data_IF_309251317331
#
_entry.id   IF_309251317331
#
_cell.length_a   1.000
_cell.length_b   1.000
_cell.length_c   1.000
_cell.angle_alpha   90.00
_cell.angle_beta   90.00
_cell.angle_gamma   90.00
#
_symmetry.space_group_name_H-M   'P 1'
#
loop_
_entity.id
_entity.type
_entity.pdbx_description
1 polymer ?
#
# COMPACT_ATOMS: atom_id res chain seq x y z
N UNK A 1 -3.27 -3.55 -10.92
CA UNK A 1 -3.21 -2.42 -11.55
C UNK A 1 -1.80 -1.82 -11.11
N UNK A 2 -0.72 -1.85 -11.59
CA UNK A 2 0.19 -1.13 -11.28
C UNK A 2 -0.02 0.07 -11.42
N UNK A 3 0.90 1.56 -10.40
CA UNK A 3 0.68 2.72 -10.61
C UNK A 3 0.73 3.53 -12.15
N UNK A 4 0.35 3.92 -12.82
CA UNK A 4 0.20 4.68 -14.44
C UNK A 4 2.21 4.79 -14.55
N UNK A 5 2.84 5.54 -13.35
CA UNK A 5 4.02 5.54 -13.25
C UNK A 5 5.08 4.53 -13.34
N UNK A 6 4.67 3.44 -13.43
CA UNK A 6 5.13 1.91 -13.20
C UNK A 6 5.10 1.25 -14.50
N UNK A 7 4.16 1.56 -15.50
CA UNK A 7 3.92 0.85 -16.82
C UNK A 7 4.23 1.73 -17.37
N UNK A 8 5.20 3.16 -17.84
CA UNK A 8 5.39 3.98 -18.52
C UNK A 8 6.87 3.82 -18.65
N UNK A 9 7.52 3.53 -17.50
CA UNK A 9 8.84 2.99 -17.40
C UNK A 9 9.53 1.80 -17.02
N UNK A 10 9.44 1.01 -18.16
CA UNK A 10 9.79 -0.90 -18.15
C UNK A 10 10.75 -0.95 -18.34
N UNK A 11 11.64 -0.67 -18.59
CA UNK A 11 12.85 -0.15 -18.54
C UNK A 11 13.71 -0.15 -17.17
N UNK A 12 13.43 1.27 -16.45
CA UNK A 12 13.90 1.72 -15.13
C UNK A 12 13.39 0.43 -14.19
N UNK A 13 11.98 0.28 -14.35
CA UNK A 13 12.01 -1.00 -13.67
C UNK A 13 12.42 -2.50 -13.63
N UNK A 14 12.48 -2.69 -14.78
CA UNK A 14 13.94 -3.98 -14.98
C UNK A 14 14.55 -3.64 -14.59
N UNK A 15 15.59 -2.73 -14.01
CA UNK A 15 16.87 -2.56 -13.86
C UNK A 15 16.54 -2.95 -11.96
N UNK A 16 15.56 -2.82 -11.54
CA UNK A 16 15.04 -3.12 -10.02
C UNK A 16 14.92 -4.34 -9.72
N UNK A 17 14.74 -5.67 -10.72
CA UNK A 17 14.18 -6.47 -10.59
C UNK A 17 14.55 -7.26 -11.23
N UNK A 18 16.44 -7.20 -12.17
CA UNK A 18 16.85 -7.99 -12.87
C UNK A 18 17.15 -9.09 -11.76
N UNK A 19 18.00 -8.85 -10.02
CA UNK A 19 18.61 -9.95 -9.45
C UNK A 19 17.70 -10.26 -8.36
N UNK A 20 16.75 -11.74 -8.43
CA UNK A 20 15.96 -12.00 -8.14
C UNK A 20 16.17 -13.04 -7.10
N UNK A 21 15.77 -13.42 -6.00
CA UNK A 21 16.08 -14.47 -5.31
C UNK A 21 15.07 -14.84 -3.96
N UNK A 22 14.87 -15.91 -3.41
CA UNK A 22 14.05 -16.28 -2.52
C UNK A 22 14.46 -15.70 -0.61
N UNK A 23 15.84 -15.40 -0.77
CA UNK A 23 16.32 -14.56 0.08
C UNK A 23 16.36 -13.42 -0.39
N UNK A 24 15.21 -12.36 0.09
CA UNK A 24 14.56 -11.20 -0.39
C UNK A 24 14.39 -10.27 0.83
N UNK A 25 14.20 -10.68 1.96
CA UNK A 25 13.84 -10.17 3.34
C UNK A 25 14.73 -9.28 4.16
N UNK A 26 15.04 -7.95 3.42
CA UNK A 26 15.50 -6.67 3.25
C UNK A 26 14.61 -5.94 4.01
N UNK A 27 15.30 -4.62 4.36
CA UNK A 27 15.07 -3.49 4.62
C UNK A 27 15.94 -2.21 4.08
N UNK A 28 15.75 -0.75 3.83
CA UNK A 28 16.93 0.29 2.97
C UNK A 28 16.42 1.24 4.38
N UNK A 29 17.16 2.11 5.20
CA UNK A 29 17.15 3.10 6.20
C UNK A 29 17.49 4.31 5.45
N UNK A 30 16.79 5.28 5.47
CA UNK A 30 17.65 6.63 4.57
C UNK A 30 17.15 7.80 6.39
N UNK A 31 18.73 7.88 6.68
CA UNK A 31 18.59 8.68 7.52
C UNK A 31 19.22 10.35 7.42
N UNK A 32 18.20 11.30 7.73
CA UNK A 32 18.73 12.45 7.07
C UNK A 32 19.81 13.17 8.52
N UNK A 33 20.73 13.47 7.82
CA UNK A 33 22.29 13.98 8.49
C UNK A 33 21.35 15.35 8.49
N UNK A 34 21.67 16.37 10.09
CA UNK A 34 21.24 17.33 10.03
C UNK A 34 22.83 18.12 9.48
N UNK A 35 22.28 19.34 9.10
CA UNK A 35 23.44 20.02 8.64
C UNK A 35 24.59 20.35 9.87
N UNK A 36 25.68 19.89 10.00
CA UNK A 36 26.50 20.06 11.38
C UNK A 36 27.18 21.42 11.48
N UNK A 37 27.30 21.53 12.74
CA UNK A 37 27.53 22.25 13.74
C UNK A 37 27.08 23.73 13.71
N UNK A 38 25.62 23.90 12.59
CA UNK A 38 25.17 25.27 13.04
C UNK A 38 23.86 25.37 13.92
N UNK A 39 23.45 24.27 14.35
CA UNK A 39 22.63 24.20 15.33
C UNK A 39 23.17 24.08 16.78
N UNK A 40 24.10 23.46 16.95
CA UNK A 40 24.90 23.72 18.56
C UNK A 40 25.52 25.46 18.79
N UNK A 41 25.55 26.08 17.39
CA UNK A 41 26.08 27.44 17.84
C UNK A 41 24.78 28.18 18.35
N UNK A 42 24.00 27.75 18.35
CA UNK A 42 22.74 28.78 18.75
C UNK A 42 23.09 28.63 20.33
N UNK A 43 23.21 27.40 20.78
CA UNK A 43 22.84 27.24 22.38
C UNK A 43 23.75 27.93 23.09
N UNK A 44 24.71 28.08 22.35
CA UNK A 44 25.88 29.16 23.39
C UNK A 44 25.64 30.69 23.27
N UNK A 45 24.93 31.11 22.37
CA UNK A 45 24.54 32.64 21.97
C UNK A 45 23.40 33.16 22.69
N UNK A 46 22.19 32.01 23.38
CA UNK A 46 20.94 32.41 23.51
C UNK A 46 20.81 32.66 24.66
N UNK A 47 22.00 32.30 25.81
CA UNK A 47 21.87 32.40 27.10
C UNK A 47 22.12 33.44 27.54
N UNK A 48 22.25 34.88 27.24
CA UNK A 48 22.34 35.89 27.25
C UNK A 48 21.67 36.90 27.16
N UNK A 49 20.41 36.78 26.52
CA UNK A 49 19.04 37.51 26.55
C UNK A 49 17.81 36.86 26.34
N UNK A 50 16.81 37.08 27.46
CA UNK A 50 15.23 37.53 27.29
C UNK A 50 14.38 36.06 27.31
N UNK A 51 14.07 36.19 28.89
CA UNK A 51 13.09 35.80 29.78
C UNK A 51 11.64 36.28 29.05
N UNK A 52 10.87 35.63 28.11
CA UNK A 52 9.93 35.77 27.63
C UNK A 52 9.15 34.37 27.08
N UNK A 53 8.17 33.89 28.27
CA UNK A 53 7.64 32.65 27.65
C UNK A 53 6.80 32.65 26.49
N UNK A 54 7.32 31.79 25.65
CA UNK A 54 6.31 31.04 24.66
C UNK A 54 7.22 29.61 23.93
N UNK A 55 7.05 28.65 24.86
CA UNK A 55 7.83 27.55 24.40
C UNK A 55 7.35 26.65 23.37
N UNK A 56 7.01 27.86 22.07
CA UNK A 56 7.14 27.20 20.82
C UNK A 56 8.15 25.76 21.03
N UNK A 57 8.01 24.94 21.18
CA UNK A 57 8.99 23.12 20.95
C UNK A 57 8.83 23.10 19.36
N UNK A 58 9.94 23.83 18.87
CA UNK A 58 10.52 23.25 17.71
C UNK A 58 10.89 22.26 17.82
N UNK A 59 9.77 21.38 16.65
CA UNK A 59 9.36 19.68 16.44
C UNK A 59 11.17 19.57 16.02
N UNK A 60 12.11 20.28 15.58
CA UNK A 60 13.24 19.99 14.99
C UNK A 60 14.57 19.86 15.81
N UNK A 61 13.78 19.84 17.35
CA UNK A 61 15.15 20.40 18.28
C UNK A 61 15.99 18.53 18.77
N UNK A 62 16.57 18.41 18.89
CA UNK A 62 17.68 17.36 19.02
C UNK A 62 16.62 15.89 19.74
N UNK A 63 15.95 15.71 19.62
CA UNK A 63 15.17 14.72 19.95
C UNK A 63 15.27 13.26 18.75
N UNK A 64 15.42 11.91 19.01
CA UNK A 64 14.39 10.74 17.91
C UNK A 64 13.90 11.02 17.55
N UNK A 65 14.15 11.02 15.76
CA UNK A 65 13.44 11.43 14.70
C UNK A 65 12.03 10.72 14.77
N UNK A 66 11.01 11.18 14.04
CA UNK A 66 10.07 10.49 13.24
C UNK A 66 10.50 9.28 12.22
N UNK A 67 10.14 8.40 11.92
CA UNK A 67 9.99 7.12 11.38
C UNK A 67 8.52 6.64 10.46
N UNK A 68 9.02 6.89 9.25
CA UNK A 68 8.18 6.44 8.21
C UNK A 68 8.90 5.24 7.50
N UNK A 69 7.76 4.21 7.50
CA UNK A 69 8.16 2.92 7.11
C UNK A 69 6.85 3.15 5.99
N UNK A 70 7.72 2.89 4.60
CA UNK A 70 6.87 2.38 3.41
C UNK A 70 6.62 1.03 2.94
N UNK A 71 5.70 0.76 2.46
CA UNK A 71 4.84 -0.49 2.23
C UNK A 71 4.24 -0.53 0.44
N UNK A 72 5.34 -1.17 -0.35
CA UNK A 72 5.51 -0.82 -2.04
C UNK A 72 4.12 -1.76 -2.14
N UNK A 73 3.17 -1.22 -3.22
CA UNK A 73 2.27 -2.05 -4.30
C UNK A 73 3.04 -3.10 -5.47
N UNK A 74 2.01 -3.29 -6.33
CA UNK A 74 2.24 -4.27 -7.21
C UNK A 74 1.64 -5.45 -7.56
N UNK A 75 0.37 -5.23 -7.27
CA UNK A 75 -0.73 -6.50 -7.19
C UNK A 75 -0.80 -7.58 -6.77
N UNK A 76 0.31 -7.48 -5.18
CA UNK A 76 0.63 -8.26 -4.70
C UNK A 76 1.77 -9.65 -4.82
N UNK A 77 1.86 -9.09 -6.53
CA UNK A 77 2.74 -10.50 -7.38
C UNK A 77 4.16 -9.75 -7.65
N UNK A 78 4.56 -8.40 -7.87
CA UNK A 78 5.34 -7.68 -7.85
C UNK A 78 6.15 -6.63 -7.16
N UNK A 79 6.93 -6.07 -7.34
CA UNK A 79 7.73 -4.76 -6.89
C UNK A 79 8.65 -5.26 -5.66
N UNK A 80 9.28 -3.73 -5.17
CA UNK A 80 10.46 -3.98 -4.40
C UNK A 80 9.92 -2.33 -3.78
N UNK A 81 10.64 -2.75 -2.33
CA UNK A 81 10.45 -1.24 -1.78
C UNK A 81 11.89 -0.55 -2.36
N UNK A 82 13.09 -0.84 -3.07
CA UNK A 82 14.18 -0.55 -3.43
C UNK A 82 14.17 0.66 -4.85
N UNK A 83 12.86 0.59 -5.17
CA UNK A 83 12.08 1.32 -6.32
C UNK A 83 11.85 2.68 -6.06
N UNK A 84 11.73 3.21 -4.68
CA UNK A 84 11.41 4.22 -4.11
C UNK A 84 12.85 4.72 -2.99
N UNK A 85 13.33 5.82 -3.37
CA UNK A 85 14.69 6.64 -2.86
C UNK A 85 13.76 7.35 -1.70
N UNK A 86 13.95 7.56 -0.67
CA UNK A 86 13.70 8.10 0.45
C UNK A 86 14.49 9.33 0.97
N UNK A 87 15.36 9.46 0.15
CA UNK A 87 16.61 10.59 0.47
C UNK A 87 15.94 11.77 0.78
N UNK A 88 15.15 12.07 -0.32
CA UNK A 88 14.55 13.47 -0.70
C UNK A 88 13.47 13.61 0.81
N UNK A 89 12.53 13.12 1.40
CA UNK A 89 11.83 12.61 1.96
C UNK A 89 12.17 12.74 3.57
N UNK A 90 13.25 11.95 3.71
CA UNK A 90 13.88 11.83 5.07
C UNK A 90 14.77 13.52 4.85
N UNK A 91 15.78 13.77 3.98
CA UNK A 91 15.96 15.71 4.59
C UNK A 91 15.52 16.52 4.20
N UNK A 92 13.89 16.37 3.61
CA UNK A 92 13.16 17.78 3.81
C UNK A 92 12.47 17.22 4.86
N UNK A 93 11.64 16.35 5.41
CA UNK A 93 10.82 16.00 6.25
C UNK A 93 11.69 16.24 8.17
N UNK A 94 12.65 15.63 7.64
CA UNK A 94 13.53 15.26 8.58
C UNK A 94 13.20 14.57 9.73
N UNK A 95 12.94 13.07 9.32
CA UNK A 95 12.34 12.11 9.26
C UNK A 95 13.29 10.81 8.58
N UNK A 96 13.20 9.61 9.46
CA UNK A 96 14.06 8.39 9.08
C UNK A 96 13.04 7.91 8.01
N UNK A 97 13.23 7.79 6.68
CA UNK A 97 12.41 6.67 5.59
C UNK A 97 12.79 5.49 5.57
N UNK A 98 12.07 4.30 5.58
CA UNK A 98 12.61 3.31 5.56
C UNK A 98 11.34 2.56 4.36
N UNK A 99 11.95 1.69 3.13
CA UNK A 99 11.70 0.85 2.85
C UNK A 99 12.03 -0.60 2.87
N UNK A 100 11.13 -1.24 2.64
CA UNK A 100 11.39 -3.16 3.04
C UNK A 100 11.19 -3.92 1.69
N UNK A 101 11.38 -5.28 1.44
CA UNK A 101 10.80 -5.85 0.99
C UNK A 101 9.71 -6.92 1.46
N UNK A 102 8.88 -7.51 0.96
CA UNK A 102 8.20 -8.62 1.47
C UNK A 102 7.98 -9.87 1.04
N UNK A 103 7.66 -10.99 0.89
CA UNK A 103 7.37 -12.00 0.06
C UNK A 103 6.31 -11.84 -0.92
N UNK A 104 6.61 -11.57 -2.20
CA UNK A 104 5.14 -11.42 -3.29
C UNK A 104 4.66 -12.46 -3.61
N UNK A 105 3.78 -13.19 -4.81
CA UNK A 105 2.75 -14.12 -5.37
C UNK A 105 2.60 -15.03 -4.49
N UNK A 106 2.91 -16.18 -5.29
CA UNK A 106 2.73 -17.55 -4.08
C UNK A 106 3.63 -17.81 -3.22
N UNK A 107 4.98 -17.49 -3.30
CA UNK A 107 5.38 -17.47 -2.26
C UNK A 107 5.41 -16.71 -0.85
N UNK A 108 4.50 -15.72 -1.08
CA UNK A 108 3.93 -14.30 -0.20
C UNK A 108 2.40 -15.03 0.17
N UNK A 109 2.02 -16.00 -0.70
CA UNK A 109 0.22 -15.66 -0.14
C UNK A 109 -0.55 -16.98 -0.42
N UNK A 110 0.18 -17.51 -0.39
CA UNK A 110 0.26 -19.33 -1.31
C UNK A 110 -0.63 -19.71 -0.02
N UNK A 111 -2.15 -20.22 -0.31
CA UNK A 111 -2.72 -20.40 1.78
C UNK A 111 -3.48 -21.93 0.74
N UNK A 112 -3.62 -22.91 1.64
CA UNK A 112 -4.69 -24.05 1.01
C UNK A 112 -6.01 -24.25 1.90
N UNK A 113 -6.29 -22.85 2.38
CA UNK A 113 -7.36 -22.53 3.49
C UNK A 113 -7.57 -23.79 5.04
N UNK A 114 -6.37 -23.94 4.80
CA UNK A 114 -6.40 -24.90 6.37
C UNK A 114 -4.94 -24.95 6.73
N UNK A 115 -4.77 -25.41 7.57
CA UNK A 115 -3.34 -25.77 8.60
C UNK A 115 -1.89 -26.39 7.82
N UNK A 116 -2.08 -26.71 6.59
CA UNK A 116 -0.88 -26.86 5.72
C UNK A 116 -0.35 -25.48 5.31
N UNK A 117 -0.74 -24.63 5.09
CA UNK A 117 -0.64 -23.52 4.62
C UNK A 117 -1.64 -22.69 4.71
N UNK A 118 -1.00 -21.44 5.62
CA UNK A 118 -2.15 -20.89 6.03
C UNK A 118 -2.89 -19.55 5.32
N UNK A 119 -1.39 -19.19 4.37
CA UNK A 119 -1.28 -17.90 3.55
C UNK A 119 -0.70 -16.56 4.42
N UNK A 120 -0.88 -15.66 3.72
CA UNK A 120 -0.39 -13.95 4.73
C UNK A 120 1.50 -13.81 5.20
N UNK A 121 1.47 -14.94 4.35
CA UNK A 121 3.60 -14.64 4.83
C UNK A 121 4.11 -13.51 4.66
N UNK A 122 3.49 -12.80 3.08
CA UNK A 122 3.87 -11.32 3.01
C UNK A 122 3.45 -10.54 4.08
N UNK A 123 2.27 -10.68 5.07
CA UNK A 123 2.20 -10.03 6.13
C UNK A 123 2.98 -10.07 7.11
N UNK A 124 3.32 -10.97 7.49
CA UNK A 124 4.17 -11.47 8.22
C UNK A 124 5.17 -10.97 7.99
N UNK A 125 5.54 -10.79 6.97
CA UNK A 125 7.16 -10.07 6.63
C UNK A 125 7.18 -8.78 6.86
N UNK A 126 6.08 -8.03 6.64
CA UNK A 126 5.78 -6.67 7.00
C UNK A 126 5.97 -6.72 8.43
N UNK A 127 5.22 -7.39 9.34
CA UNK A 127 4.80 -6.78 11.19
C UNK A 127 6.27 -7.62 11.15
N UNK A 128 7.08 -8.66 10.86
CA UNK A 128 8.34 -9.09 11.39
C UNK A 128 9.28 -7.57 11.34
N UNK A 129 9.29 -7.05 9.47
CA UNK A 129 9.92 -5.99 9.71
C UNK A 129 9.55 -4.65 10.71
N UNK A 130 8.26 -4.40 10.78
CA UNK A 130 8.14 -3.37 11.76
C UNK A 130 8.48 -3.54 13.25
N UNK A 131 8.54 -5.26 13.98
CA UNK A 131 9.04 -5.18 14.78
C UNK A 131 10.39 -5.34 15.49
N UNK A 132 11.17 -5.67 14.10
CA UNK A 132 12.16 -5.35 13.84
C UNK A 132 13.28 -3.54 14.18
N UNK A 133 11.70 -3.18 13.37
CA UNK A 133 12.30 -1.36 12.98
C UNK A 133 12.14 -1.14 14.57
N UNK A 134 10.80 -1.14 15.62
CA UNK A 134 10.37 -1.29 16.89
C UNK A 134 11.55 -1.33 17.44
N UNK A 135 12.38 -2.38 17.58
CA UNK A 135 13.37 -2.66 18.61
C UNK A 135 14.78 -2.43 18.26
N UNK A 136 15.13 -2.13 17.13
CA UNK A 136 16.31 -1.22 16.49
C UNK A 136 16.28 -0.06 15.77
N UNK A 137 15.26 0.87 15.24
CA UNK A 137 15.33 2.02 15.25
C UNK A 137 16.36 3.20 15.63
N UNK A 138 15.81 2.78 17.13
CA UNK A 138 16.45 3.67 18.26
C UNK A 138 18.43 3.98 17.99
N UNK A 139 18.88 2.89 17.37
CA UNK A 139 20.30 2.87 17.17
C UNK A 139 20.23 3.77 15.82
N UNK A 140 19.58 4.07 15.08
CA UNK A 140 19.74 4.90 13.98
C UNK A 140 19.25 6.55 14.21
N UNK A 141 19.00 7.02 15.59
CA UNK A 141 18.40 7.73 16.17
C UNK A 141 16.55 8.15 15.57
N UNK A 142 15.95 7.14 15.68
CA UNK A 142 14.59 7.39 15.37
C UNK A 142 13.40 7.29 16.93
N UNK A 143 12.74 6.84 16.67
CA UNK A 143 11.67 6.94 17.68
C UNK A 143 10.59 5.69 17.07
N UNK A 144 10.95 4.79 18.02
CA UNK A 144 9.73 3.85 17.73
C UNK A 144 8.26 4.14 18.30
N UNK A 145 8.49 5.37 19.33
CA UNK A 145 6.96 5.42 19.62
C UNK A 145 6.26 6.29 18.28
N UNK A 146 6.99 6.94 17.25
CA UNK A 146 6.61 7.31 16.45
C UNK A 146 6.88 6.95 15.10
N UNK A 147 6.42 5.72 14.95
CA UNK A 147 6.22 5.02 13.35
C UNK A 147 5.08 5.34 13.09
N UNK A 148 5.20 5.82 11.44
CA UNK A 148 3.99 5.95 10.67
C UNK A 148 4.33 5.17 9.86
N UNK A 149 3.17 4.11 9.36
CA UNK A 149 3.14 3.04 8.26
C UNK A 149 2.61 3.62 7.21
N UNK A 150 3.17 3.72 6.02
CA UNK A 150 2.56 4.63 4.14
C UNK A 150 3.02 3.57 3.23
N UNK A 151 1.84 3.53 2.77
CA UNK A 151 1.86 2.46 1.53
C UNK A 151 0.95 2.92 -0.03
N UNK A 152 0.94 2.85 -0.75
CA UNK A 152 0.29 3.15 -2.20
C UNK A 152 -0.17 1.96 -2.83
N UNK A 153 -1.80 2.48 -3.36
CA UNK A 153 -2.48 1.57 -4.13
C UNK A 153 -2.69 -0.35 -3.28
N UNK A 154 -1.87 -1.48 -3.85
CA UNK A 154 -1.90 -2.71 -2.57
C UNK A 154 -0.94 -2.38 -1.87
N UNK A 155 0.11 -1.56 -1.35
CA UNK A 155 0.66 -1.35 -0.10
C UNK A 155 -0.21 -0.72 0.74
N UNK A 156 -0.89 0.51 -0.09
CA UNK A 156 -2.17 1.05 0.72
C UNK A 156 -3.15 0.24 1.45
N UNK A 157 -3.36 -1.58 0.70
CA UNK A 157 -4.26 -2.25 1.03
C UNK A 157 -3.57 -3.27 2.48
N UNK A 158 -2.10 -3.52 2.36
CA UNK A 158 -1.62 -3.66 2.98
C UNK A 158 -1.56 -2.96 4.36
N UNK A 159 -1.54 -1.74 4.57
CA UNK A 159 -1.52 -0.90 5.67
C UNK A 159 -3.00 -0.87 6.29
N UNK A 160 -3.95 -1.04 5.40
CA UNK A 160 -5.37 -1.06 6.35
C UNK A 160 -5.13 -2.39 6.35
N UNK A 161 -5.00 -3.39 6.36
CA UNK A 161 -4.77 -5.02 6.71
C UNK A 161 -3.92 -4.82 7.98
N UNK A 162 -2.72 -4.19 8.17
CA UNK A 162 -2.38 -4.37 9.03
C UNK A 162 -2.91 -3.61 10.47
N UNK A 163 -3.41 -2.05 9.99
CA UNK A 163 -4.36 -2.02 11.14
C UNK A 163 -5.43 -2.69 11.64
N UNK A 164 -5.66 -3.80 11.05
CA UNK A 164 -6.61 -4.96 11.81
C UNK A 164 -6.20 -6.01 12.15
N UNK A 165 -5.39 -5.64 12.07
CA UNK A 165 -4.55 -7.40 12.48
C UNK A 165 -3.80 -7.34 14.18
N UNK A 166 -4.08 -7.92 14.70
CA UNK A 166 -3.67 -8.05 16.38
C UNK A 166 -2.64 -8.06 16.67
N UNK A 167 -1.75 -8.65 15.34
CA UNK A 167 -0.07 -9.07 15.35
C UNK A 167 0.51 -7.28 15.38
N UNK A 168 0.02 -6.44 15.09
CA UNK A 168 0.52 -4.87 14.12
C UNK A 168 0.62 -3.80 15.80
N UNK A 169 -0.75 -4.75 16.80
CA UNK A 169 -0.83 -4.33 17.63
C UNK A 169 0.54 -3.23 18.34
N UNK A 170 0.82 -1.83 18.96
CA UNK A 170 1.84 -1.47 19.42
C UNK A 170 3.14 -1.16 18.51
N UNK A 171 3.66 -2.00 17.21
CA UNK A 171 4.01 -1.84 16.06
C UNK A 171 4.14 -0.45 15.57
N UNK A 172 3.39 0.27 15.15
CA UNK A 172 3.36 1.51 15.18
C UNK A 172 2.06 2.11 15.35
N UNK A 173 1.59 3.67 15.65
CA UNK A 173 0.90 4.68 15.97
C UNK A 173 -0.12 5.37 14.61
N UNK A 174 0.52 5.13 13.68
CA UNK A 174 -0.14 6.26 12.01
C UNK A 174 -0.27 5.30 10.77
N UNK A 175 -1.06 5.94 10.25
CA UNK A 175 -1.15 5.41 8.78
C UNK A 175 -1.52 6.08 7.93
N UNK A 176 -1.03 6.13 6.70
CA UNK A 176 -1.44 7.15 5.36
C UNK A 176 -1.32 5.99 4.70
N UNK A 177 -2.44 6.05 4.12
CA UNK A 177 -3.29 4.73 3.00
C UNK A 177 -4.15 5.96 1.58
N UNK A 178 -3.12 5.30 1.11
CA UNK A 178 -3.25 6.43 -0.72
C UNK A 178 -3.91 5.32 -1.20
N UNK A 179 -5.02 5.68 -1.99
CA UNK A 179 -5.51 5.03 -3.12
C UNK A 179 -5.65 3.84 -3.01
N UNK A 180 -6.08 2.79 -1.82
CA UNK A 180 -6.11 1.70 -1.43
C UNK A 180 -7.02 1.47 -0.32
N UNK A 181 -7.48 0.18 -0.42
CA UNK A 181 -7.93 -0.14 1.08
C UNK A 181 -8.10 -1.64 1.02
N UNK A 182 -7.95 -2.06 2.35
CA UNK A 182 -8.68 -3.48 2.46
C UNK A 182 -10.07 -4.04 1.99
N UNK A 183 -11.23 -3.02 1.95
CA UNK A 183 -12.43 -3.45 1.44
C UNK A 183 -12.37 -3.39 -0.04
N UNK A 184 -11.35 -3.31 -0.58
CA UNK A 184 -11.19 -3.14 -2.25
C UNK A 184 -11.11 -5.02 -2.92
N UNK A 185 -12.05 -5.19 -3.66
CA UNK A 185 -12.45 -6.27 -4.77
C UNK A 185 -10.92 -7.28 -4.53
N UNK A 186 -9.85 -6.75 -5.18
CA UNK A 186 -8.94 -6.78 -5.25
C UNK A 186 -7.67 -7.06 -3.99
N UNK A 187 -7.66 -6.80 -2.83
CA UNK A 187 -7.25 -6.53 -1.43
C UNK A 187 -7.40 -7.98 -0.71
N UNK A 188 -8.16 -8.81 -1.01
CA UNK A 188 -8.27 -10.15 -0.17
C UNK A 188 -8.70 -11.03 -1.07
N UNK A 189 -8.15 -12.59 -0.97
CA UNK A 189 -8.26 -13.63 -1.93
C UNK A 189 -9.33 -14.14 -1.40
N UNK A 190 -10.49 -14.28 -1.30
CA UNK A 190 -12.27 -14.75 -0.77
C UNK A 190 -11.59 -17.16 -1.57
N UNK A 191 -10.69 -16.63 -2.12
CA UNK A 191 -10.54 -18.35 -3.07
C UNK A 191 -9.34 -18.77 -3.04
N UNK A 192 -8.72 -19.03 -2.32
CA UNK A 192 -7.28 -19.46 -2.22
C UNK A 192 -7.13 -21.40 -2.58
N UNK A 193 -7.89 -21.60 -1.94
CA UNK A 193 -8.42 -23.14 -2.41
C UNK A 193 -7.83 -23.37 -4.04
N UNK A 194 -8.69 -22.77 -4.67
CA UNK A 194 -9.21 -22.58 -5.84
C UNK A 194 -7.85 -22.51 -6.46
N UNK A 195 -7.06 -21.56 -6.46
CA UNK A 195 -5.86 -20.80 -7.15
C UNK A 195 -4.79 -21.98 -6.65
N UNK A 196 -4.26 -22.20 -5.16
CA UNK A 196 -3.71 -23.09 -5.06
C UNK A 196 -3.69 -24.38 -5.69
N UNK A 197 -4.75 -25.01 -5.74
CA UNK A 197 -4.92 -26.47 -6.08
C UNK A 197 -4.68 -26.19 -7.92
N UNK A 198 -5.25 -25.21 -8.85
CA UNK A 198 -4.90 -25.34 -9.89
C UNK A 198 -3.19 -24.90 -10.37
N UNK A 199 -2.52 -24.40 -9.46
CA UNK A 199 -1.24 -23.93 -9.68
C UNK A 199 -0.11 -25.55 -9.23
N UNK A 200 -0.82 -26.10 -7.98
CA UNK A 200 -0.32 -27.29 -7.89
C UNK A 200 -0.85 -28.53 -9.01
N UNK A 201 -1.52 -28.46 -9.66
CA UNK A 201 -1.87 -29.14 -11.59
C UNK A 201 -0.87 -28.91 -12.09
N UNK A 202 -0.56 -27.50 -12.44
CA UNK A 202 0.42 -27.31 -13.49
C UNK A 202 1.86 -27.47 -12.90
N UNK A 203 1.86 -27.53 -11.67
CA UNK A 203 3.49 -27.97 -11.42
C UNK A 203 3.80 -29.73 -10.78
N UNK A 204 2.44 -30.32 -11.27
CA UNK A 204 2.31 -31.85 -10.91
C UNK A 204 2.40 -32.34 -9.62
N UNK A 205 1.63 -31.17 -8.61
CA UNK A 205 1.83 -31.54 -7.29
C UNK A 205 0.33 -31.53 -7.06
N UNK A 206 -0.68 -32.06 -7.89
CA UNK A 206 -1.98 -32.65 -7.19
C UNK A 206 -2.59 -33.86 -6.74
N UNK A 207 -2.21 -33.55 -5.32
CA UNK A 207 -2.62 -34.36 -4.69
C UNK A 207 -3.76 -34.20 -3.79
N UNK A 208 -4.13 -35.39 -2.84
CA UNK A 208 -5.44 -35.08 -1.84
C UNK A 208 -5.32 -34.33 -0.76
N UNK A 209 -3.83 -34.86 0.36
CA UNK A 209 -3.84 -34.46 1.24
C UNK A 209 -2.94 -32.86 1.01
N UNK A 210 -3.47 -32.20 1.91
CA UNK A 210 -2.77 -30.76 1.71
C UNK A 210 -0.89 -30.47 1.93
N UNK A 211 -1.31 -31.48 2.88
CA UNK A 211 0.17 -31.20 3.78
C UNK A 211 1.36 -32.05 2.87
N UNK A 212 0.94 -32.81 1.89
CA UNK A 212 1.43 -33.50 0.69
C UNK A 212 2.23 -32.51 -0.13
N UNK A 213 1.07 -32.26 -0.48
CA UNK A 213 1.13 -30.55 -1.45
C UNK A 213 1.64 -29.96 -1.45
N UNK A 214 1.65 -29.21 -0.31
CA UNK A 214 2.51 -28.44 0.13
C UNK A 214 3.96 -28.59 0.23
N UNK A 215 4.46 -29.54 0.84
CA UNK A 215 5.29 -30.52 0.67
C UNK A 215 6.13 -30.81 -0.06
N UNK A 216 5.14 -31.27 -1.32
CA UNK A 216 5.21 -31.08 -3.15
C UNK A 216 5.80 -29.68 -3.83
N UNK A 217 5.04 -28.84 -3.44
CA UNK A 217 5.17 -27.66 -3.67
C UNK A 217 6.42 -27.10 -3.05
N UNK A 218 7.03 -26.81 -2.58
CA UNK A 218 8.34 -26.44 -1.90
C UNK A 218 9.70 -27.39 -2.02
N UNK A 219 9.30 -28.52 -2.87
CA UNK A 219 10.30 -28.94 -3.43
C UNK A 219 10.33 -28.49 -4.93
N UNK A 220 9.81 -27.87 -5.41
CA UNK A 220 9.92 -26.90 -6.69
C UNK A 220 10.62 -25.80 -6.59
N UNK A 221 11.17 -25.53 -7.52
CA UNK A 221 11.92 -24.29 -7.64
C UNK A 221 11.08 -22.99 -7.95
N UNK A 222 12.02 -21.81 -7.43
CA UNK A 222 11.14 -20.36 -7.74
C UNK A 222 10.82 -20.18 -8.48
N UNK A 223 11.58 -20.34 -9.74
CA UNK A 223 10.90 -19.86 -10.75
C UNK A 223 10.44 -20.55 -11.60
N UNK A 224 9.98 -22.42 -11.37
CA UNK A 224 9.82 -23.25 -12.16
C UNK A 224 7.66 -22.47 -11.27
N UNK A 225 7.85 -22.13 -10.15
CA UNK A 225 6.21 -21.99 -9.33
C UNK A 225 5.99 -20.47 -9.91
N UNK A 226 6.84 -19.34 -10.32
CA UNK A 226 6.95 -18.27 -10.66
C UNK A 226 6.20 -17.99 -12.03
N UNK A 227 7.02 -19.08 -13.04
CA UNK A 227 6.45 -18.65 -14.33
C UNK A 227 4.69 -19.57 -14.95
N UNK A 228 4.40 -20.45 -13.63
CA UNK A 228 2.82 -20.29 -13.74
C UNK A 228 1.98 -19.63 -14.27
N UNK A 229 1.19 -19.21 -15.39
CA UNK A 229 0.14 -18.13 -15.34
C UNK A 229 -1.35 -18.85 -14.55
N UNK A 230 -1.74 -18.44 -13.49
CA UNK A 230 -2.29 -18.26 -12.95
C UNK A 230 -3.62 -16.66 -12.93
N UNK A 231 -4.51 -16.82 -13.84
CA UNK A 231 -5.43 -15.58 -13.77
C UNK A 231 -6.73 -15.96 -12.96
N UNK A 232 -6.67 -14.99 -12.40
CA UNK A 232 -7.97 -14.89 -11.53
C UNK A 232 -8.97 -14.16 -11.82
N UNK A 233 -10.40 -13.81 -11.15
CA UNK A 233 -11.58 -13.71 -12.20
C UNK A 233 -10.82 -11.58 -12.16
N UNK A 234 -11.84 -11.42 -12.97
CA UNK A 234 -11.38 -10.07 -13.22
C UNK A 234 -11.73 -8.85 -11.79
N UNK A 235 -10.82 -7.87 -11.40
CA UNK A 235 -10.94 -7.34 -10.52
C UNK A 235 -10.77 -7.98 -9.29
N UNK A 236 -10.02 -9.41 -9.31
CA UNK A 236 -9.86 -10.19 -8.00
C UNK A 236 -8.19 -10.69 -7.95
N UNK A 237 -7.50 -10.87 -7.34
CA UNK A 237 -6.40 -12.09 -6.49
C UNK A 237 -6.29 -12.83 -6.73
N UNK A 238 -5.89 -13.88 -7.08
CA UNK A 238 -5.32 -14.91 -6.96
C UNK A 238 -4.53 -15.67 -6.20
N UNK A 239 -3.35 -14.62 -5.47
CA UNK A 239 -2.46 -14.92 -4.65
C UNK A 239 -2.26 -13.24 -3.77
N UNK A 240 -3.09 -13.23 -2.71
CA UNK A 240 -3.33 -12.06 -2.01
C UNK A 240 -2.99 -12.60 -0.57
N UNK A 241 -3.70 -11.51 0.08
CA UNK A 241 -4.02 -11.83 1.43
C UNK A 241 -5.32 -12.74 1.86
N UNK A 242 -5.45 -13.58 2.75
CA UNK A 242 -6.93 -14.31 3.06
C UNK A 242 -7.07 -13.79 4.31
N UNK A 243 -7.99 -14.52 4.60
CA UNK A 243 -9.12 -14.80 5.81
C UNK A 243 -8.83 -15.85 6.71
N UNK A 244 -7.43 -16.08 7.43
CA UNK A 244 -6.92 -17.09 8.26
C UNK A 244 -7.49 -17.26 9.65
N UNK A 245 -7.96 -16.80 9.73
CA UNK A 245 -8.53 -16.79 11.76
C UNK A 245 -7.67 -16.31 12.24
N UNK A 246 -6.54 -15.69 12.34
CA UNK A 246 -5.44 -15.37 12.85
C UNK A 246 -4.51 -14.34 12.59
N UNK A 247 -4.09 -14.04 11.02
CA UNK A 247 -3.23 -12.52 10.97
C UNK A 247 -4.42 -12.00 10.43
N UNK A 248 -5.45 -12.15 10.16
CA UNK A 248 -6.77 -11.23 9.12
C UNK A 248 -8.09 -12.51 9.63
N UNK A 249 -8.18 -12.16 11.22
CA UNK A 249 -9.16 -12.87 12.01
C UNK A 249 -10.57 -13.21 11.54
N UNK A 250 -11.29 -11.98 10.61
CA UNK A 250 -12.67 -12.12 9.94
C UNK A 250 -12.10 -11.15 8.57
N UNK A 251 -13.71 -10.70 8.08
CA UNK A 251 -13.77 -9.84 7.43
C UNK A 251 -13.38 -8.56 7.13
N UNK A 252 -12.36 -8.04 6.71
CA UNK A 252 -11.69 -6.60 7.05
C UNK A 252 -13.25 -5.59 6.63
N UNK A 253 -14.19 -5.52 6.37
CA UNK A 253 -15.43 -5.23 6.69
C UNK A 253 -15.70 -5.12 7.87
N UNK A 254 -15.77 -6.02 8.53
CA UNK A 254 -16.63 -6.95 10.19
C UNK A 254 -15.77 -5.81 11.23
N UNK A 255 -14.20 -6.50 11.09
CA UNK A 255 -13.57 -6.12 11.97
C UNK A 255 -13.52 -4.39 11.72
N UNK A 256 -13.42 -3.68 10.75
CA UNK A 256 -13.62 -2.41 10.62
C UNK A 256 -15.01 -1.50 11.64
N UNK A 257 -16.24 -2.45 11.74
CA UNK A 257 -17.44 -2.59 12.37
C UNK A 257 -17.37 -2.43 13.75
N UNK A 258 -16.09 -3.45 13.92
CA UNK A 258 -16.13 -3.58 15.42
C UNK A 258 -15.04 -2.70 15.71
N UNK A 259 -14.33 -1.76 15.31
CA UNK A 259 -13.32 -0.95 15.46
C UNK A 259 -12.28 -1.09 16.04
N UNK A 260 -11.40 -2.34 15.74
CA UNK A 260 -10.02 -2.72 15.51
C UNK A 260 -8.83 -1.62 15.17
N UNK A 261 -9.45 -0.67 14.35
CA UNK A 261 -8.38 0.21 14.05
C UNK A 261 -8.34 1.61 14.78
N UNK A 262 -9.49 1.67 15.70
CA UNK A 262 -9.82 2.94 16.53
C UNK A 262 -8.68 3.34 17.11
N UNK A 263 -7.20 2.60 17.19
CA UNK A 263 -6.26 2.91 18.07
C UNK A 263 -5.06 3.78 17.06
N UNK A 264 -5.56 4.00 15.83
CA UNK A 264 -4.09 4.24 14.96
C UNK A 264 -4.45 5.75 14.44
N UNK A 265 -3.42 7.00 14.44
CA UNK A 265 -4.39 8.08 13.74
C UNK A 265 -4.21 7.45 11.87
N UNK A 266 -5.26 8.07 11.49
CA UNK A 266 -5.35 7.21 9.84
C UNK A 266 -5.47 8.52 8.86
N UNK A 267 -4.65 8.82 8.16
CA UNK A 267 -4.72 9.50 7.15
C UNK A 267 -5.19 9.07 5.89
N UNK A 268 -6.23 9.25 4.81
CA UNK A 268 -5.80 8.17 3.27
C UNK A 268 -6.63 9.27 2.60
N UNK A 269 -6.79 9.12 1.12
CA UNK A 269 -7.02 9.96 0.38
C UNK A 269 -7.22 9.01 -1.43
N UNK A 270 -7.68 9.32 -2.23
CA UNK A 270 -7.67 9.30 -3.61
C UNK A 270 -7.52 10.04 -4.50
N UNK A 271 -6.69 9.53 -5.95
CA UNK A 271 -6.54 10.69 -6.43
C UNK A 271 -8.00 11.20 -7.51
N UNK A 272 -8.04 11.89 -8.25
CA UNK A 272 -9.32 12.34 -8.90
C UNK A 272 -9.44 11.37 -10.35
N UNK A 273 -8.49 10.28 -10.64
CA UNK A 273 -9.26 9.55 -12.42
C UNK A 273 -8.33 8.39 -11.73
N UNK A 274 -8.16 7.46 -10.38
CA UNK A 274 -7.70 6.42 -10.31
C UNK A 274 -8.35 5.07 -11.37
N UNK A 275 -9.22 5.45 -12.16
CA UNK A 275 -9.68 4.55 -13.07
C UNK A 275 -9.28 4.62 -14.77
N UNK A 276 -8.22 5.33 -14.85
CA UNK A 276 -7.64 6.07 -16.13
C UNK A 276 -7.42 4.24 -16.95
N UNK A 277 -6.78 3.59 -16.73
CA UNK A 277 -6.69 2.51 -17.45
C UNK A 277 -7.64 1.16 -17.42
N UNK A 278 -8.51 1.91 -16.91
CA UNK A 278 -9.99 1.10 -17.27
C UNK A 278 -10.91 1.69 -19.06
N UNK A 279 -10.52 2.40 -18.78
CA UNK A 279 -10.91 3.23 -20.30
C UNK A 279 -9.85 3.46 -21.11
N UNK A 280 -8.63 3.48 -20.73
CA UNK A 280 -7.91 3.59 -22.12
C UNK A 280 -7.68 2.93 -23.22
N UNK A 281 -7.99 1.17 -23.54
CA UNK A 281 -8.19 1.25 -24.29
C UNK A 281 -9.64 1.04 -25.31
N UNK A 282 -10.42 1.99 -25.21
CA UNK A 282 -11.42 2.72 -25.18
C UNK A 282 -11.73 4.90 -25.58
N UNK A 283 -10.82 5.42 -24.84
CA UNK A 283 -10.52 6.57 -24.98
C UNK A 283 -9.79 6.81 -26.69
N UNK A 284 -10.80 7.38 -27.19
CA UNK A 284 -10.23 7.93 -28.80
C UNK A 284 -9.31 9.25 -28.38
N UNK A 285 -8.52 9.02 -29.24
CA UNK A 285 -7.10 10.06 -28.80
C UNK A 285 -7.81 11.62 -29.32
N UNK A 286 -8.73 11.74 -29.95
CA UNK A 286 -9.20 13.19 -30.45
C UNK A 286 -10.45 13.70 -29.79
N UNK A 287 -10.71 12.68 -28.88
CA UNK A 287 -12.59 13.41 -28.76
C UNK A 287 -12.53 12.88 -26.41
N UNK A 288 -11.54 12.17 -26.25
CA UNK A 288 -11.64 11.35 -25.48
C UNK A 288 -12.69 10.37 -24.70
N UNK A 289 -12.92 9.97 -23.76
CA UNK A 289 -14.37 9.23 -23.30
C UNK A 289 -15.39 9.63 -23.48
N UNK A 290 -16.28 9.59 -24.64
CA UNK A 290 -17.52 9.95 -24.92
C UNK A 290 -18.44 8.89 -23.98
N UNK A 291 -19.45 9.70 -23.67
CA UNK A 291 -20.62 9.53 -22.53
C UNK A 291 -20.72 7.95 -22.75
N UNK A 292 -20.89 7.47 -23.88
CA UNK A 292 -21.35 5.99 -24.61
C UNK A 292 -20.19 5.21 -23.94
N UNK A 293 -18.81 5.56 -24.13
CA UNK A 293 -17.93 4.65 -23.97
C UNK A 293 -17.30 4.46 -22.02
N UNK A 294 -17.75 5.20 -21.29
CA UNK A 294 -17.97 5.39 -20.16
C UNK A 294 -18.77 4.68 -19.78
N UNK A 295 -20.28 4.63 -19.92
CA UNK A 295 -21.36 3.56 -19.99
C UNK A 295 -21.30 1.97 -20.28
N UNK A 296 -20.27 1.99 -21.61
CA UNK A 296 -20.32 0.57 -21.99
C UNK A 296 -19.06 0.44 -20.87
N UNK A 297 -17.88 1.06 -20.40
CA UNK A 297 -16.69 0.23 -20.00
C UNK A 297 -17.68 0.49 -18.10
N UNK A 298 -18.59 1.33 -17.75
CA UNK A 298 -18.95 0.93 -16.36
C UNK A 298 -20.35 -0.75 -16.45
N UNK A 299 -20.67 -0.45 -17.45
CA UNK A 299 -21.41 -2.01 -17.25
C UNK A 299 -20.66 -2.76 -17.39
N UNK A 300 -19.18 -3.23 -18.12
CA UNK A 300 -18.39 -3.89 -18.24
C UNK A 300 -17.73 -4.56 -16.84
N UNK A 301 -17.63 -3.31 -16.15
CA UNK A 301 -17.38 -3.49 -14.61
C UNK A 301 -18.36 -4.11 -13.77
N UNK A 302 -19.44 -3.84 -13.97
CA UNK A 302 -20.61 -4.21 -12.95
C UNK A 302 -21.37 -5.52 -13.43
N UNK A 303 -21.81 -5.83 -14.62
CA UNK A 303 -21.85 -7.02 -15.12
C UNK A 303 -20.91 -7.74 -15.57
N UNK A 304 -21.00 -9.02 -14.21
CA UNK A 304 -20.26 -10.22 -15.09
C UNK A 304 -20.50 -11.33 -15.73
N UNK A 305 -21.56 -11.25 -16.06
CA UNK A 305 -21.95 -12.36 -17.10
C UNK A 305 -22.25 -11.83 -18.52
N UNK A 306 -21.95 -12.62 -19.61
CA UNK A 306 -22.56 -11.94 -21.22
C UNK A 306 -24.48 -12.90 -21.07
N UNK A 307 -25.20 -12.37 -20.04
CA UNK A 307 -26.40 -13.15 -20.01
C UNK A 307 -27.34 -11.59 -20.24
N UNK A 308 -28.24 -11.71 -20.82
CA UNK A 308 -28.90 -10.34 -22.14
C UNK A 308 -29.72 -9.35 -21.04
N UNK A 309 -29.63 -9.70 -19.85
CA UNK A 309 -30.20 -8.89 -18.48
C UNK A 309 -29.43 -8.26 -17.67
N UNK A 310 -28.44 -7.06 -17.95
CA UNK A 310 -28.13 -6.46 -17.04
C UNK A 310 -28.93 -4.90 -17.03
N UNK A 311 -30.07 -4.88 -16.28
CA UNK A 311 -30.97 -3.04 -16.22
C UNK A 311 -30.25 -2.79 -15.62
N UNK A 312 -29.49 -1.80 -15.43
CA UNK A 312 -29.13 -0.33 -14.60
C UNK A 312 -30.50 0.06 -13.93
N UNK A 313 -31.13 -0.84 -13.00
CA UNK A 313 -32.60 0.05 -12.27
C UNK A 313 -31.88 0.32 -10.37
N UNK A 314 -31.91 1.38 -10.41
CA UNK A 314 -31.32 1.49 -8.87
C UNK A 314 -30.46 2.63 -9.13
N UNK A 315 -29.11 2.61 -9.56
CA UNK A 315 -28.02 3.46 -9.40
C UNK A 315 -28.43 4.96 -9.80
N UNK A 316 -29.20 5.86 -8.73
CA UNK A 316 -29.50 7.25 -9.34
C UNK A 316 -27.82 7.89 -8.88
N UNK A 317 -26.64 8.16 -9.93
CA UNK A 317 -26.44 8.98 -10.19
C UNK A 317 -26.42 10.31 -9.14
N UNK A 318 -26.41 10.25 -7.76
CA UNK A 318 -26.82 11.69 -7.53
C UNK A 318 -25.60 12.64 -8.45
N UNK A 319 -25.78 13.23 -8.66
CA UNK A 319 -24.99 14.93 -9.74
C UNK A 319 -24.46 14.97 -8.01
N UNK A 320 -23.04 15.60 -7.83
CA UNK A 320 -21.86 16.26 -6.99
C UNK A 320 -23.26 17.63 -6.59
N UNK A 321 -23.73 17.55 -4.87
CA UNK A 321 -24.04 18.90 -4.82
C UNK A 321 -22.79 19.77 -4.93
N UNK A 322 -22.80 20.64 -5.46
CA UNK A 322 -21.61 22.04 -5.68
C UNK A 322 -20.89 22.38 -3.56
N UNK A 323 -19.95 21.64 -3.99
CA UNK A 323 -18.94 22.03 -3.04
C UNK A 323 -19.44 22.84 -2.16
N UNK A 324 -19.68 22.33 -0.66
CA UNK A 324 -19.73 23.42 0.52
C UNK A 324 -18.61 24.40 0.48
N UNK A 325 -18.57 25.59 0.16
CA UNK A 325 -18.31 26.78 0.00
C UNK A 325 -16.78 26.84 1.29
N UNK A 326 -15.78 27.14 0.57
CA UNK A 326 -14.57 27.06 1.38
C UNK A 326 -14.58 27.98 2.30
N UNK A 327 -14.08 27.61 4.07
CA UNK A 327 -14.34 28.37 5.14
C UNK A 327 -12.43 29.12 4.78
N UNK A 328 -12.67 30.46 4.31
CA UNK A 328 -11.43 30.88 3.97
C UNK A 328 -12.29 32.51 4.42
N UNK A 329 -11.58 33.12 5.67
CA UNK A 329 -12.50 34.70 5.26
C UNK A 329 -10.94 35.38 4.20
N UNK A 330 -12.09 35.75 2.71
CA UNK A 330 -12.03 37.06 2.01
C UNK A 330 -11.53 38.39 2.60
N UNK A 331 -10.05 38.79 2.63
CA UNK A 331 -10.16 40.40 2.97
C UNK A 331 -10.27 40.60 1.40
N UNK A 332 -10.79 41.97 0.71
CA UNK A 332 -10.66 42.75 -0.34
C UNK A 332 -9.87 43.91 -0.52
N UNK A 333 -9.35 43.24 -1.71
CA UNK A 333 -8.67 44.55 -2.45
C UNK A 333 -8.52 44.43 -4.15
N UNK A 334 -9.70 43.92 -5.12
CA UNK A 334 -9.45 45.04 -6.22
C UNK A 334 -8.50 44.54 -7.41
N UNK A 335 -9.53 44.49 -8.45
CA UNK A 335 -8.86 44.78 -10.21
C UNK A 335 -7.65 44.33 -10.50
N UNK A 336 -7.91 43.64 -11.83
CA UNK A 336 -7.25 44.16 -12.64
C UNK A 336 -6.93 43.20 -13.82
N UNK A 337 -7.68 43.28 -14.65
CA UNK A 337 -7.24 42.91 -15.71
C UNK A 337 -6.31 41.27 -16.75
N UNK A 338 -6.04 40.49 -17.30
CA UNK A 338 -7.25 40.20 -18.20
C UNK A 338 -5.97 39.10 -19.79
N UNK A 339 -7.05 38.39 -20.22
CA UNK A 339 -6.78 37.44 -21.34
C UNK A 339 -5.44 36.72 -21.06
N UNK A 340 -5.86 35.66 -21.32
CA UNK A 340 -5.72 34.55 -22.30
C UNK A 340 -4.19 34.75 -23.39
N UNK A 341 -3.40 34.20 -23.38
CA UNK A 341 -3.06 32.72 -24.18
C UNK A 341 -2.31 31.60 -23.50
#
# INVERSE_FOLDING_TARGET
MMPVWFTFNLDIVATYIQDQNEDCLYLNIYVPTEDGEWAHTKKHSKDMFDNDGHEDEDIRDSGSKPVMVYIHGGSYMEGTGNMIDGSVLASYGNVIVITLNYRVGLLGFLSTGDQAAKGNYGLLDQIQALRWISENIGYFGGDSNRITVFGSGIGASCVSLLTLSHHSEGLFHRAVIQSGSALSSWAVNYQPVKYTRLLAEKVGCNVLDTLDMVDCLRKKSARELVEQDIQPARYHVAFGPVIDGDVIPDDPEILMEQGEFLNYDIMLGVNQGEGLRFVENVVDSEDGVSGNDFDFSVEKILCERPSNSCTLTGLTVKTPRPAVRPWWPSSPTTNGWSQLW
#
